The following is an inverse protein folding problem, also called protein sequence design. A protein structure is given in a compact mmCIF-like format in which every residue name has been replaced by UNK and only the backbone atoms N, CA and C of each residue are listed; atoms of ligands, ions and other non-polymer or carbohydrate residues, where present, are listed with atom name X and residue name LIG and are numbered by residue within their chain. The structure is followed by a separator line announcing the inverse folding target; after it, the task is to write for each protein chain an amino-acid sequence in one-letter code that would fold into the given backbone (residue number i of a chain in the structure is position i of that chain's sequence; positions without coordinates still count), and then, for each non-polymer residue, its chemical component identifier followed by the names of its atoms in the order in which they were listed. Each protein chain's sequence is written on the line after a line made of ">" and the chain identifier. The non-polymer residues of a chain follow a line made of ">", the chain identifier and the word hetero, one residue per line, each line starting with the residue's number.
data_IF_648427793368
#
_entry.id   IF_648427793368
#
_cell.length_a   1.000
_cell.length_b   1.000
_cell.length_c   1.000
_cell.angle_alpha   90.00
_cell.angle_beta   90.00
_cell.angle_gamma   90.00
#
_symmetry.space_group_name_H-M   'P 1'
#
loop_
_entity.id
_entity.type
_entity.pdbx_description
1 polymer ?
#
# COMPACT_ATOMS: atom_id res chain seq x y z
N UNK A 1 -20.17 -5.16 87.56
CA UNK A 1 -21.08 -6.90 87.64
C UNK A 1 -22.03 -6.80 86.91
N UNK A 2 -22.59 -7.64 86.07
CA UNK A 2 -23.94 -8.32 85.37
C UNK A 2 -24.73 -7.38 84.30
N UNK A 3 -24.95 -8.10 82.98
CA UNK A 3 -26.15 -7.99 82.12
C UNK A 3 -26.42 -7.30 81.25
N UNK A 4 -26.19 -7.40 79.96
CA UNK A 4 -26.85 -7.95 79.06
C UNK A 4 -27.87 -7.02 78.50
N UNK A 5 -28.01 -6.92 77.40
CA UNK A 5 -29.67 -7.07 76.76
C UNK A 5 -29.24 -6.67 75.20
N UNK A 6 -29.43 -7.99 74.40
CA UNK A 6 -30.01 -7.80 73.12
C UNK A 6 -31.42 -7.24 73.26
N UNK A 7 -31.68 -6.45 72.06
CA UNK A 7 -32.83 -6.55 71.35
C UNK A 7 -32.79 -5.63 69.74
N UNK A 8 -33.55 -6.59 68.76
CA UNK A 8 -33.43 -6.56 67.34
C UNK A 8 -34.70 -4.88 67.26
N UNK A 9 -34.71 -4.11 66.40
CA UNK A 9 -35.58 -3.92 65.02
C UNK A 9 -35.68 -3.01 64.46
N UNK A 10 -35.05 -3.19 62.78
CA UNK A 10 -35.49 -2.80 61.72
C UNK A 10 -35.48 -1.24 61.59
N UNK A 11 -34.80 -1.02 60.16
CA UNK A 11 -35.39 -0.15 59.41
C UNK A 11 -34.55 -0.22 58.04
N UNK A 12 -35.81 -0.48 56.85
CA UNK A 12 -35.61 -0.10 55.32
C UNK A 12 -33.94 1.09 55.09
N UNK A 13 -33.07 0.20 54.03
CA UNK A 13 -32.87 1.33 53.08
C UNK A 13 -31.94 0.50 51.76
N UNK A 14 -32.44 0.17 50.88
CA UNK A 14 -32.48 -0.87 49.60
C UNK A 14 -32.00 0.71 48.72
N UNK A 15 -30.56 0.38 48.70
CA UNK A 15 -29.84 1.37 47.18
C UNK A 15 -29.69 0.62 46.30
N UNK A 16 -30.55 1.22 45.24
CA UNK A 16 -30.31 -0.04 43.60
C UNK A 16 -29.25 0.81 43.40
N UNK A 17 -28.21 0.05 42.89
CA UNK A 17 -26.92 0.55 42.55
C UNK A 17 -27.23 0.54 40.39
N UNK A 18 -28.19 0.91 40.03
CA UNK A 18 -28.31 1.09 38.45
C UNK A 18 -26.83 1.05 37.51
N UNK A 19 -25.83 0.32 37.93
CA UNK A 19 -24.77 0.29 36.52
C UNK A 19 -25.90 0.33 35.32
N UNK A 20 -25.72 1.88 35.21
CA UNK A 20 -26.04 2.16 33.26
C UNK A 20 -24.87 1.81 32.51
N UNK A 21 -24.07 0.74 32.64
CA UNK A 21 -23.30 0.85 31.33
C UNK A 21 -24.28 0.87 30.05
N UNK A 22 -24.01 2.13 29.43
CA UNK A 22 -24.08 3.19 28.25
C UNK A 22 -23.82 2.43 27.13
N UNK A 23 -24.50 1.65 26.17
CA UNK A 23 -23.40 1.46 24.77
C UNK A 23 -22.11 1.79 24.90
N UNK A 24 -21.45 1.19 24.62
CA UNK A 24 -20.02 1.90 23.96
C UNK A 24 -20.39 1.89 22.53
N UNK A 25 -20.38 3.22 22.20
CA UNK A 25 -21.21 3.46 21.27
C UNK A 25 -19.59 3.33 20.54
N UNK A 26 -19.43 2.62 19.26
CA UNK A 26 -18.38 2.22 18.58
C UNK A 26 -17.06 3.60 18.23
N UNK A 27 -16.07 3.70 18.73
CA UNK A 27 -15.20 4.44 18.00
C UNK A 27 -14.80 4.20 16.71
N UNK A 28 -15.73 5.29 15.71
CA UNK A 28 -15.79 4.95 14.56
C UNK A 28 -14.73 5.83 14.37
N UNK A 29 -13.39 5.18 13.96
CA UNK A 29 -12.27 6.07 13.17
C UNK A 29 -12.04 7.05 13.13
N UNK A 30 -12.06 7.43 14.03
CA UNK A 30 -11.54 9.16 14.91
C UNK A 30 -9.61 9.16 14.02
N UNK A 31 -9.43 7.83 14.15
CA UNK A 31 -7.81 7.65 13.98
C UNK A 31 -7.32 7.50 12.26
N UNK A 32 -8.71 6.93 11.51
CA UNK A 32 -8.59 7.20 9.85
C UNK A 32 -8.65 8.75 9.71
N UNK A 33 -9.22 9.47 10.05
CA UNK A 33 -9.15 11.18 10.05
C UNK A 33 -8.06 11.28 10.37
N UNK A 34 -7.22 11.31 11.43
CA UNK A 34 -6.51 11.59 11.79
C UNK A 34 -5.17 11.24 10.94
N UNK A 35 -4.94 9.45 10.47
CA UNK A 35 -4.14 9.40 9.52
C UNK A 35 -4.17 10.00 7.99
N UNK A 36 -5.18 10.82 7.67
CA UNK A 36 -5.31 10.74 6.34
C UNK A 36 -6.12 10.25 5.53
N UNK A 37 -6.85 8.96 5.92
CA UNK A 37 -7.21 8.37 5.44
C UNK A 37 -8.67 8.61 4.10
N UNK A 38 -9.49 9.96 5.12
CA UNK A 38 -10.36 10.15 4.84
C UNK A 38 -10.15 11.24 3.30
N UNK A 39 -8.64 11.59 3.27
CA UNK A 39 -8.50 12.87 2.28
C UNK A 39 -7.99 12.75 1.27
N UNK A 40 -7.98 10.97 0.25
CA UNK A 40 -7.59 10.88 -0.50
C UNK A 40 -8.61 9.56 -1.01
N UNK A 41 -8.55 9.02 -2.34
CA UNK A 41 -8.80 7.86 -2.20
C UNK A 41 -7.53 6.63 -1.69
N UNK A 42 -7.49 6.61 -0.44
CA UNK A 42 -6.81 6.14 0.06
C UNK A 42 -6.00 4.57 -0.15
N UNK A 43 -7.23 4.03 -0.27
CA UNK A 43 -6.41 2.22 -0.87
C UNK A 43 -6.51 2.02 -2.42
N UNK A 44 -6.81 2.85 -3.45
CA UNK A 44 -6.46 2.58 -4.41
C UNK A 44 -4.87 3.35 -4.86
N UNK A 45 -4.78 4.54 -4.26
CA UNK A 45 -3.11 4.96 -3.90
C UNK A 45 -2.27 3.95 -3.53
N UNK A 46 -2.55 3.26 -2.11
CA UNK A 46 -1.56 2.93 -1.65
C UNK A 46 -1.66 1.25 -2.19
N UNK A 47 -2.38 0.49 -2.79
CA UNK A 47 -2.19 -0.03 -3.32
C UNK A 47 -1.46 -0.35 -4.87
N UNK A 48 -1.52 0.60 -5.54
CA UNK A 48 -0.83 0.94 -6.68
C UNK A 48 0.54 1.26 -5.94
N UNK A 49 0.86 1.64 -5.12
CA UNK A 49 2.55 2.50 -4.98
C UNK A 49 3.20 0.72 -4.27
N UNK A 50 2.10 -0.14 -3.75
CA UNK A 50 3.01 -0.98 -3.19
C UNK A 50 3.04 -2.32 -4.45
N UNK A 51 1.91 -2.04 -4.99
CA UNK A 51 2.69 -3.21 -6.62
C UNK A 51 3.52 -2.64 -7.25
N UNK A 52 3.43 -1.28 -7.12
CA UNK A 52 5.11 -0.90 -7.87
C UNK A 52 6.50 -1.16 -7.52
N UNK A 53 6.22 -1.06 -5.68
CA UNK A 53 7.35 -1.45 -4.90
C UNK A 53 7.49 -2.98 -5.29
N UNK A 54 6.74 -3.97 -5.27
CA UNK A 54 7.06 -5.40 -5.68
C UNK A 54 7.58 -5.24 -7.02
N UNK A 55 7.04 -4.56 -7.12
CA UNK A 55 7.44 -5.10 -9.38
C UNK A 55 9.19 -4.99 -9.15
N UNK A 56 9.67 -3.17 -8.65
CA UNK A 56 10.69 -3.54 -8.23
C UNK A 56 11.26 -4.03 -7.75
N UNK A 57 10.75 -4.60 -6.74
CA UNK A 57 11.71 -5.32 -5.72
C UNK A 57 11.95 -6.77 -6.05
N UNK A 58 11.23 -7.51 -6.87
CA UNK A 58 11.16 -8.63 -8.03
C UNK A 58 12.82 -8.58 -8.80
N UNK A 59 12.48 -7.53 -9.43
CA UNK A 59 13.55 -7.40 -10.08
C UNK A 59 15.11 -7.02 -9.75
N UNK A 60 14.85 -5.98 -8.79
CA UNK A 60 16.64 -6.18 -8.07
C UNK A 60 16.84 -7.20 -7.62
N UNK A 61 15.82 -7.89 -6.60
CA UNK A 61 16.49 -9.38 -5.97
C UNK A 61 16.50 -10.58 -7.15
N UNK A 62 15.74 -10.15 -8.47
CA UNK A 62 16.28 -11.70 -9.32
C UNK A 62 17.72 -10.94 -10.11
N UNK A 63 18.18 -9.72 -10.38
CA UNK A 63 18.94 -9.29 -10.23
C UNK A 63 20.55 -9.84 -9.42
N UNK A 64 20.27 -9.95 -8.05
CA UNK A 64 20.90 -10.03 -6.93
C UNK A 64 21.17 -11.91 -7.15
N UNK A 65 20.07 -12.44 -7.34
CA UNK A 65 20.01 -13.89 -7.85
C UNK A 65 20.93 -14.46 -9.08
N UNK A 66 20.59 -13.94 -9.87
CA UNK A 66 21.10 -13.93 -11.29
C UNK A 66 23.03 -13.72 -11.00
N UNK A 67 23.20 -13.30 -9.96
CA UNK A 67 24.50 -12.37 -9.95
C UNK A 67 25.43 -13.50 -9.26
N UNK A 68 24.66 -14.26 -7.81
CA UNK A 68 24.86 -15.74 -7.12
C UNK A 68 24.57 -16.60 -8.56
N UNK A 69 23.92 -16.75 -9.11
CA UNK A 69 23.29 -17.95 -9.87
C UNK A 69 23.37 -17.95 -11.03
N UNK A 70 24.58 -17.56 -12.00
CA UNK A 70 24.94 -17.04 -13.05
C UNK A 70 23.81 -18.10 -14.33
N UNK A 71 23.18 -19.08 -13.82
CA UNK A 71 22.24 -20.32 -14.61
C UNK A 71 21.09 -20.36 -13.65
N UNK A 72 20.17 -19.22 -13.38
CA UNK A 72 19.11 -19.42 -12.58
C UNK A 72 18.04 -20.87 -12.71
N UNK A 73 17.57 -21.32 -11.89
CA UNK A 73 16.56 -22.47 -12.17
C UNK A 73 15.57 -21.49 -12.82
N UNK A 74 14.43 -22.62 -14.15
CA UNK A 74 13.88 -22.14 -14.11
C UNK A 74 12.02 -21.54 -13.54
N UNK A 75 12.45 -22.61 -12.46
CA UNK A 75 10.76 -22.32 -11.34
C UNK A 75 11.25 -20.82 -11.06
N UNK A 76 12.40 -20.36 -10.52
CA UNK A 76 12.76 -19.35 -10.00
C UNK A 76 12.65 -18.05 -11.11
N UNK A 77 12.91 -18.13 -12.26
CA UNK A 77 12.91 -17.37 -13.63
C UNK A 77 10.84 -17.60 -13.49
N UNK A 78 10.52 -18.16 -13.58
CA UNK A 78 9.17 -18.31 -14.01
C UNK A 78 8.22 -17.45 -12.75
N UNK A 79 8.70 -17.44 -11.61
CA UNK A 79 8.09 -16.99 -10.53
C UNK A 79 8.13 -15.86 -10.71
N UNK A 80 9.50 -15.30 -10.57
CA UNK A 80 9.86 -13.60 -10.69
C UNK A 80 9.29 -13.40 -11.59
N UNK A 81 9.06 -13.14 -13.40
CA UNK A 81 8.52 -12.80 -14.35
C UNK A 81 6.73 -12.70 -13.89
N UNK A 82 6.16 -13.86 -13.75
CA UNK A 82 5.33 -14.20 -13.05
C UNK A 82 4.96 -13.39 -11.79
N UNK A 83 5.47 -12.43 -11.13
CA UNK A 83 5.25 -11.79 -10.26
C UNK A 83 5.13 -10.34 -10.15
N UNK A 84 6.47 -9.96 -11.43
CA UNK A 84 6.72 -8.25 -11.95
C UNK A 84 4.95 -8.14 -12.98
N UNK A 85 4.95 -9.17 -13.98
CA UNK A 85 3.56 -9.00 -14.38
C UNK A 85 2.55 -9.31 -13.98
N UNK A 86 1.81 -9.75 -12.81
CA UNK A 86 1.00 -9.64 -11.86
C UNK A 86 1.14 -8.52 -10.64
N UNK A 87 1.96 -7.80 -10.45
CA UNK A 87 2.21 -6.34 -9.86
C UNK A 87 2.11 -5.31 -10.82
N UNK A 88 2.63 -5.63 -11.87
CA UNK A 88 2.12 -4.11 -12.98
C UNK A 88 0.59 -4.78 -13.58
N UNK A 89 -0.10 -5.17 -13.31
CA UNK A 89 -1.55 -5.67 -13.60
C UNK A 89 -2.61 -5.00 -12.78
N UNK A 90 -1.95 -5.39 -11.33
CA UNK A 90 -2.63 -5.08 -10.19
C UNK A 90 -2.53 -3.38 -9.87
N UNK A 91 -1.44 -2.94 -10.47
CA UNK A 91 -0.68 -1.51 -9.98
C UNK A 91 -1.93 -0.62 -11.43
N UNK A 92 -1.79 -1.30 -12.41
CA UNK A 92 -2.75 -1.02 -13.45
C UNK A 92 -4.07 -0.82 -13.04
N UNK A 93 -4.53 -1.63 -12.40
CA UNK A 93 -6.34 -1.33 -12.08
C UNK A 93 -6.62 -0.48 -11.23
N UNK A 94 -5.57 -0.32 -10.65
CA UNK A 94 -5.48 0.95 -9.15
C UNK A 94 -5.58 2.24 -9.88
N UNK A 95 -4.51 2.31 -10.73
CA UNK A 95 -4.33 3.66 -11.23
C UNK A 95 -5.95 3.78 -12.20
N UNK A 96 -6.67 2.67 -12.76
CA UNK A 96 -7.58 3.15 -13.28
C UNK A 96 -8.79 3.72 -12.57
N UNK A 97 -8.55 2.95 -11.46
CA UNK A 97 -9.48 3.05 -10.16
C UNK A 97 -8.97 4.57 -9.86
N UNK A 98 -8.13 4.85 -9.07
CA UNK A 98 -7.75 6.72 -8.71
C UNK A 98 -8.38 7.42 -10.39
N UNK A 99 -8.16 7.23 -11.29
CA UNK A 99 -8.51 8.30 -12.63
C UNK A 99 -9.60 8.53 -12.44
N UNK A 100 -11.14 7.48 -12.10
CA UNK A 100 -12.32 7.84 -11.75
C UNK A 100 -12.56 8.36 -10.46
N UNK A 101 -11.73 8.26 -9.29
CA UNK A 101 -11.84 8.64 -8.28
C UNK A 101 -11.63 10.24 -7.82
N UNK A 102 -10.31 10.42 -9.06
CA UNK A 102 -10.09 12.02 -9.18
C UNK A 102 -11.08 12.65 -10.49
N UNK A 103 -11.80 12.31 -11.09
CA UNK A 103 -12.47 12.44 -11.95
C UNK A 103 -12.23 13.94 -12.35
N UNK A 104 -12.88 14.35 -11.18
CA UNK A 104 -13.37 16.32 -11.53
C UNK A 104 -11.97 17.24 -11.29
N UNK A 105 -10.86 16.34 -10.78
CA UNK A 105 -9.73 16.83 -10.48
C UNK A 105 -8.97 16.90 -11.99
N UNK A 106 -8.71 17.16 -12.86
CA UNK A 106 -7.90 17.87 -14.26
C UNK A 106 -6.43 17.52 -13.81
N UNK A 107 -5.98 17.91 -12.95
CA UNK A 107 -4.50 18.16 -13.10
C UNK A 107 -4.11 16.57 -12.53
N UNK A 108 -4.78 16.08 -11.34
CA UNK A 108 -4.51 14.25 -11.14
C UNK A 108 -4.78 13.74 -12.16
N UNK A 109 -5.79 13.23 -13.04
CA UNK A 109 -6.39 12.62 -14.19
C UNK A 109 -5.31 12.80 -15.37
N UNK A 110 -4.44 13.94 -15.06
CA UNK A 110 -3.42 14.10 -15.93
C UNK A 110 -2.29 13.47 -15.74
N UNK A 111 -1.90 13.62 -14.29
CA UNK A 111 -0.85 12.83 -13.83
C UNK A 111 -0.79 11.46 -13.52
N UNK A 112 -2.09 10.95 -13.40
CA UNK A 112 -2.33 9.27 -13.47
C UNK A 112 -2.23 8.69 -14.87
N UNK A 113 -2.82 9.69 -15.95
CA UNK A 113 -2.33 9.32 -17.11
C UNK A 113 -0.62 9.57 -18.02
N UNK A 114 0.15 10.11 -17.38
CA UNK A 114 1.23 9.90 -17.32
C UNK A 114 2.05 9.11 -16.46
N UNK A 115 1.56 8.81 -15.34
CA UNK A 115 1.59 7.30 -14.63
C UNK A 115 1.56 5.87 -16.11
N UNK A 116 -0.03 6.08 -16.19
CA UNK A 116 -0.24 4.59 -16.59
C UNK A 116 0.54 4.52 -18.34
N UNK A 117 1.06 5.95 -18.87
CA UNK A 117 2.31 5.63 -19.66
C UNK A 117 3.62 5.13 -19.68
N UNK A 118 4.30 5.51 -18.05
CA UNK A 118 5.51 4.65 -17.65
C UNK A 118 5.15 2.92 -17.26
N UNK A 119 3.68 3.02 -16.93
CA UNK A 119 3.34 1.38 -16.49
C UNK A 119 3.83 1.08 -17.89
N UNK A 120 2.67 1.21 -19.12
CA UNK A 120 3.56 0.99 -20.49
C UNK A 120 4.61 0.81 -20.58
N UNK A 121 5.75 2.21 -20.69
CA UNK A 121 7.39 1.25 -20.76
C UNK A 121 7.69 0.27 -19.65
N UNK A 122 7.06 0.08 -18.73
CA UNK A 122 7.77 -1.22 -17.55
C UNK A 122 7.58 -2.42 -18.09
N UNK A 123 6.07 -1.96 -18.54
CA UNK A 123 5.73 -3.72 -19.34
C UNK A 123 6.76 -3.80 -20.45
N UNK A 124 7.01 -3.31 -21.16
CA UNK A 124 8.40 -3.21 -22.23
C UNK A 124 9.55 -3.51 -21.99
N UNK A 125 10.24 -3.04 -20.03
CA UNK A 125 11.15 -3.91 -19.70
C UNK A 125 11.03 -5.00 -19.34
N UNK A 126 10.10 -5.00 -19.05
CA UNK A 126 9.58 -6.63 -18.38
C UNK A 126 9.43 -7.28 -19.77
N UNK A 127 8.97 -7.23 -20.44
CA UNK A 127 8.94 -8.22 -21.88
C UNK A 127 10.58 -8.20 -22.39
N UNK A 128 11.45 -7.60 -22.40
CA UNK A 128 12.55 -7.82 -22.49
C UNK A 128 13.37 -8.46 -21.71
N UNK A 129 12.76 -8.60 -20.20
CA UNK A 129 13.65 -9.53 -19.43
C UNK A 129 12.75 -10.86 -19.34
N UNK A 130 11.89 -10.77 -19.98
CA UNK A 130 11.32 -12.47 -20.20
C UNK A 130 12.35 -12.94 -21.52
N UNK A 131 12.29 -11.74 -22.51
CA UNK A 131 13.35 -12.25 -23.71
C UNK A 131 14.59 -12.70 -23.17
N UNK A 132 15.52 -11.95 -22.53
CA UNK A 132 16.91 -12.22 -21.66
C UNK A 132 16.49 -13.49 -21.19
N UNK A 133 15.44 -13.80 -20.41
CA UNK A 133 15.55 -15.01 -19.43
C UNK A 133 15.24 -16.30 -20.08
N UNK A 134 14.19 -16.31 -21.42
CA UNK A 134 14.45 -17.43 -22.46
C UNK A 134 15.07 -17.82 -23.75
N UNK A 135 16.34 -16.94 -23.66
CA UNK A 135 17.78 -16.75 -24.64
C UNK A 135 17.98 -18.35 -24.20
N UNK A 136 18.11 -18.71 -26.03
CA UNK A 136 18.90 -20.19 -25.85
C UNK A 136 20.18 -20.56 -25.51
N UNK A 137 20.94 -18.97 -24.79
CA UNK A 137 22.23 -18.83 -24.57
C UNK A 137 22.42 -18.03 -23.58
N UNK A 138 21.36 -18.39 -22.70
CA UNK A 138 21.39 -17.57 -21.32
C UNK A 138 22.39 -17.12 -20.83
N UNK A 139 22.58 -15.59 -20.88
CA UNK A 139 23.83 -14.63 -20.68
C UNK A 139 23.32 -13.63 -19.08
N UNK A 140 24.08 -14.13 -18.27
CA UNK A 140 23.71 -13.60 -17.01
C UNK A 140 24.08 -12.11 -16.61
N UNK A 141 24.99 -11.26 -17.65
CA UNK A 141 25.24 -9.93 -17.29
C UNK A 141 24.11 -9.26 -18.57
N UNK A 142 23.23 -9.82 -19.35
CA UNK A 142 22.61 -9.24 -20.19
C UNK A 142 21.21 -9.20 -19.37
N UNK A 143 20.99 -10.26 -18.57
CA UNK A 143 20.21 -10.67 -17.85
C UNK A 143 19.84 -9.72 -17.14
N UNK A 144 20.99 -9.34 -15.83
CA UNK A 144 20.91 -8.49 -14.84
C UNK A 144 20.96 -7.23 -15.38
N UNK A 145 21.27 -6.58 -17.08
CA UNK A 145 21.04 -5.69 -17.63
C UNK A 145 19.52 -4.96 -17.58
N UNK A 146 18.68 -6.20 -18.27
CA UNK A 146 17.28 -6.10 -18.49
C UNK A 146 16.36 -5.91 -16.58
N UNK A 147 17.07 -6.53 -15.86
CA UNK A 147 16.58 -5.98 -14.48
C UNK A 147 16.90 -5.29 -13.89
N UNK A 148 18.28 -4.75 -14.31
CA UNK A 148 18.43 -3.01 -14.18
C UNK A 148 17.49 -1.94 -14.60
N UNK A 149 17.45 -2.14 -15.81
CA UNK A 149 16.39 -1.31 -16.89
C UNK A 149 15.07 -1.83 -16.19
N UNK A 150 14.36 -2.60 -16.21
CA UNK A 150 13.22 -3.10 -15.29
C UNK A 150 13.36 -1.78 -14.11
N UNK A 151 14.39 -2.32 -13.22
CA UNK A 151 14.68 -1.30 -11.98
C UNK A 151 14.16 -0.07 -11.84
N UNK A 152 15.28 0.81 -12.74
CA UNK A 152 15.13 2.03 -12.87
C UNK A 152 13.50 2.44 -13.42
N UNK A 153 13.05 1.31 -14.20
CA UNK A 153 11.63 2.40 -14.69
C UNK A 153 10.90 2.45 -13.69
N UNK A 154 10.83 1.26 -12.90
CA UNK A 154 10.12 1.17 -11.32
C UNK A 154 10.30 2.31 -10.94
N UNK A 155 11.38 2.78 -10.31
CA UNK A 155 12.14 3.74 -9.79
C UNK A 155 11.23 5.10 -10.41
N UNK A 156 11.39 5.39 -11.72
CA UNK A 156 10.59 6.76 -12.24
C UNK A 156 9.08 6.38 -11.73
N UNK A 157 8.18 5.22 -12.00
CA UNK A 157 6.87 5.38 -11.72
C UNK A 157 6.80 6.15 -10.36
N UNK A 158 7.48 4.79 -9.13
CA UNK A 158 7.50 5.36 -7.37
C UNK A 158 7.87 6.86 -7.31
N UNK A 159 8.65 7.41 -8.13
CA UNK A 159 8.94 9.06 -8.30
C UNK A 159 7.63 9.85 -8.17
N UNK A 160 7.53 9.38 -9.50
CA UNK A 160 5.95 10.07 -9.85
C UNK A 160 4.74 9.67 -9.45
N UNK A 161 4.90 8.60 -8.83
CA UNK A 161 3.59 8.31 -7.99
C UNK A 161 3.54 9.03 -7.00
N UNK A 162 4.72 9.00 -5.89
CA UNK A 162 4.57 10.03 -4.88
C UNK A 162 4.71 11.33 -4.98
N UNK A 163 5.64 12.14 -5.92
CA UNK A 163 5.02 13.21 -6.62
C UNK A 163 3.47 13.36 -6.55
N UNK A 164 2.89 12.52 -6.94
CA UNK A 164 1.21 12.76 -7.25
C UNK A 164 0.59 12.72 -5.99
N UNK A 165 0.31 11.66 -5.21
CA UNK A 165 0.65 11.78 -3.76
C UNK A 165 0.37 12.99 -3.19
N UNK A 166 2.11 13.63 -2.98
CA UNK A 166 2.29 14.67 -2.06
C UNK A 166 1.53 15.96 -2.82
N UNK A 167 1.18 16.21 -4.02
CA UNK A 167 0.50 17.21 -4.42
C UNK A 167 -1.00 17.14 -4.42
N UNK A 168 -1.46 15.95 -3.63
CA UNK A 168 -2.77 15.28 -3.30
C UNK A 168 -3.40 15.53 -1.80
N UNK A 169 -2.09 15.87 -1.36
CA UNK A 169 -2.17 15.38 0.40
C UNK A 169 -2.72 16.64 0.99
N UNK A 170 -3.96 16.45 1.67
CA UNK A 170 -4.30 18.02 2.46
C UNK A 170 -2.65 18.97 2.71
N UNK A 171 -3.08 20.13 2.31
CA UNK A 171 -1.92 21.39 2.91
C UNK A 171 -2.20 21.62 4.34
N UNK A 172 -2.25 20.99 4.88
CA UNK A 172 -2.45 21.56 6.57
C UNK A 172 -2.19 22.65 6.73
N UNK A 173 -3.36 23.48 6.69
CA UNK A 173 -3.64 24.88 7.59
C UNK A 173 -3.03 24.51 9.00
N UNK A 174 -2.31 25.27 8.98
CA UNK A 174 -1.54 25.63 10.69
C UNK A 174 -2.90 25.98 11.55
N UNK A 175 -2.92 25.04 12.52
CA UNK A 175 -3.87 25.40 13.69
C UNK A 175 -3.87 26.81 13.81
N UNK A 176 -5.03 27.45 13.92
CA UNK A 176 -5.26 28.90 14.22
C UNK A 176 -4.56 29.35 15.63
N UNK A 177 -4.41 29.82 15.70
CA UNK A 177 -3.64 30.55 17.18
C UNK A 177 -4.72 31.28 17.95
N UNK A 178 -5.81 30.37 18.60
CA UNK A 178 -6.79 31.04 19.62
C UNK A 178 -5.64 31.83 20.90
#
# INVERSE_FOLDING_TARGET
>A
MNTSRRFLFGALAVAATAMLVGPVSAQKDAGSKARGEATVPFWSSKASQRHFENARNYSYDFRGYVQANPKPSPAVVKEVTTGIGHNLAEAKKHLAQMKKDFATNKSAVTAIEGLEKQVAAAYEHHDKLMACCNDATFDAMKTMTCCDDLGAEMDKILDSHTKLMDSLAPKHAAPAKK
#
